data_IF_822612358258
#
_entry.id   IF_822612358258
#
_cell.length_a   1.000
_cell.length_b   1.000
_cell.length_c   1.000
_cell.angle_alpha   90.00
_cell.angle_beta   90.00
_cell.angle_gamma   90.00
#
_symmetry.space_group_name_H-M   'P 1'
#
loop_
_entity.id
_entity.type
_entity.pdbx_description
1 polymer ?
#
# COMPACT_ATOMS: atom_id res chain seq x y z
N UNK A 1 6.99 -6.90 29.51
CA UNK A 1 7.49 -7.65 28.12
C UNK A 1 7.65 -6.39 27.14
N UNK A 2 8.92 -6.93 26.27
CA UNK A 2 8.72 -6.06 25.23
C UNK A 2 8.47 -7.05 23.79
N UNK A 3 7.71 -5.92 23.02
CA UNK A 3 7.83 -7.03 21.81
C UNK A 3 8.51 -6.43 20.78
N UNK A 4 9.23 -7.25 19.55
CA UNK A 4 9.82 -5.96 18.38
C UNK A 4 8.37 -5.87 17.42
N UNK A 5 8.93 -4.56 16.78
CA UNK A 5 7.72 -4.22 15.63
C UNK A 5 6.93 -5.25 14.55
N UNK A 6 8.01 -5.98 14.44
CA UNK A 6 7.33 -7.13 13.60
C UNK A 6 6.25 -8.43 14.36
N UNK A 7 6.71 -8.48 15.60
CA UNK A 7 5.67 -9.39 16.63
C UNK A 7 4.62 -8.23 17.06
N UNK A 8 4.67 -7.51 17.03
CA UNK A 8 3.58 -6.30 17.59
C UNK A 8 2.62 -5.94 16.22
N UNK A 9 2.98 -6.25 15.37
CA UNK A 9 2.09 -6.00 13.63
C UNK A 9 1.57 -7.42 13.96
N UNK A 10 2.17 -8.73 14.13
CA UNK A 10 1.26 -10.24 14.00
C UNK A 10 0.90 -10.16 15.08
N UNK A 11 0.49 -10.09 16.60
CA UNK A 11 -0.05 -10.02 17.51
C UNK A 11 -1.31 -8.61 17.40
N UNK A 12 -1.25 -7.48 16.29
CA UNK A 12 -2.62 -6.60 15.97
C UNK A 12 -3.62 -7.68 15.09
N UNK A 13 -2.66 -8.28 14.20
CA UNK A 13 -3.65 -9.11 13.32
C UNK A 13 -4.04 -10.39 14.42
N UNK A 14 -3.76 -10.64 15.27
CA UNK A 14 -4.49 -11.72 15.92
C UNK A 14 -5.28 -11.31 16.46
N UNK A 15 -5.01 -10.17 16.83
CA UNK A 15 -6.08 -8.99 18.12
C UNK A 15 -7.58 -8.66 17.32
N UNK A 16 -7.31 -8.50 15.73
CA UNK A 16 -7.95 -8.30 14.83
C UNK A 16 -9.16 -9.43 14.79
N UNK A 17 -8.72 -10.47 14.64
CA UNK A 17 -9.38 -11.88 14.24
C UNK A 17 -9.84 -12.66 15.70
N UNK A 18 -9.89 -12.28 16.55
CA UNK A 18 -9.62 -13.00 18.24
C UNK A 18 -11.12 -12.00 18.16
N UNK A 19 -10.99 -10.76 18.06
CA UNK A 19 -12.34 -9.48 17.97
C UNK A 19 -13.74 -10.03 16.96
N UNK A 20 -13.27 -10.33 15.85
CA UNK A 20 -14.20 -11.24 14.85
C UNK A 20 -14.84 -12.23 15.12
N UNK A 21 -13.99 -13.46 15.71
CA UNK A 21 -14.59 -14.40 16.18
C UNK A 21 -15.19 -14.95 17.68
N UNK A 22 -15.49 -13.66 18.54
CA UNK A 22 -16.05 -13.47 19.41
C UNK A 22 -17.62 -12.86 19.14
N UNK A 23 -18.35 -13.60 19.14
CA UNK A 23 -20.08 -13.63 18.36
C UNK A 23 -20.71 -12.98 19.90
N UNK A 24 -21.63 -11.81 19.43
CA UNK A 24 -22.12 -10.91 20.21
C UNK A 24 -24.19 -11.37 19.80
N UNK A 25 -24.13 -12.26 20.59
CA UNK A 25 -25.84 -13.22 19.97
C UNK A 25 -26.86 -12.59 21.31
N UNK A 26 -27.79 -11.37 20.90
CA UNK A 26 -28.70 -11.08 21.20
C UNK A 26 -30.24 -11.42 21.37
N UNK A 27 -30.09 -12.40 20.55
CA UNK A 27 -31.68 -13.27 20.28
C UNK A 27 -31.42 -14.73 20.92
N UNK A 28 -32.07 -15.24 21.93
CA UNK A 28 -32.55 -16.83 21.56
C UNK A 28 -33.41 -17.61 21.80
N UNK A 29 -32.89 -18.75 20.83
CA UNK A 29 -34.19 -19.63 20.63
C UNK A 29 -34.68 -20.11 22.27
N UNK A 30 -35.71 -20.56 22.62
CA UNK A 30 -36.44 -21.36 23.69
C UNK A 30 -37.06 -22.15 23.00
N UNK A 31 -37.21 -24.07 23.81
CA UNK A 31 -38.10 -24.74 23.55
C UNK A 31 -39.34 -24.60 25.24
N UNK A 32 -40.12 -25.69 24.62
CA UNK A 32 -40.89 -25.80 25.53
C UNK A 32 -40.28 -26.55 27.26
N UNK A 33 -39.02 -27.18 26.97
CA UNK A 33 -38.35 -28.32 28.30
C UNK A 33 -37.48 -26.70 28.51
N UNK A 34 -37.38 -25.68 28.48
CA UNK A 34 -36.44 -24.90 29.18
C UNK A 34 -36.97 -23.91 30.26
N UNK A 35 -36.40 -23.54 31.31
CA UNK A 35 -36.41 -22.30 31.96
C UNK A 35 -36.87 -21.36 31.61
N UNK A 36 -37.07 -20.60 31.34
CA UNK A 36 -36.96 -19.16 30.16
C UNK A 36 -36.41 -18.27 31.23
N UNK A 37 -36.95 -17.97 32.47
CA UNK A 37 -35.66 -17.03 33.45
C UNK A 37 -34.40 -17.21 33.18
N UNK A 38 -34.03 -18.74 33.71
CA UNK A 38 -32.49 -19.12 33.88
C UNK A 38 -31.78 -18.92 32.42
N UNK A 39 -32.88 -18.97 31.19
CA UNK A 39 -31.84 -19.58 30.22
C UNK A 39 -31.52 -17.42 29.35
N UNK A 40 -32.79 -16.79 29.59
CA UNK A 40 -32.80 -15.34 29.43
C UNK A 40 -31.38 -14.89 30.56
N UNK A 41 -31.14 -14.99 31.77
CA UNK A 41 -30.18 -14.40 32.54
C UNK A 41 -29.17 -15.03 31.62
N UNK A 42 -28.87 -16.14 31.64
CA UNK A 42 -27.37 -17.07 31.22
C UNK A 42 -26.89 -16.16 29.48
N UNK A 43 -28.02 -15.95 29.09
CA UNK A 43 -27.76 -15.39 27.35
C UNK A 43 -27.37 -13.96 27.41
N UNK A 44 -27.95 -13.44 28.36
CA UNK A 44 -27.73 -11.52 28.98
C UNK A 44 -26.38 -11.53 29.23
N UNK A 45 -26.16 -12.04 30.25
CA UNK A 45 -24.24 -12.41 31.03
C UNK A 45 -23.63 -12.54 29.86
N UNK A 46 -24.10 -13.79 29.46
CA UNK A 46 -22.96 -14.51 28.46
C UNK A 46 -22.76 -13.18 27.18
N UNK A 47 -23.72 -12.26 26.68
CA UNK A 47 -23.77 -11.09 25.74
C UNK A 47 -22.76 -10.02 26.50
N UNK A 48 -22.52 -9.74 27.52
CA UNK A 48 -22.10 -8.63 27.99
C UNK A 48 -20.80 -8.83 28.54
N UNK A 49 -20.56 -10.62 29.10
CA UNK A 49 -19.06 -10.68 29.04
C UNK A 49 -18.44 -11.21 27.70
N UNK A 50 -18.58 -11.01 26.51
CA UNK A 50 -18.66 -11.40 25.52
C UNK A 50 -18.31 -9.21 24.65
N UNK A 51 -19.08 -8.91 25.40
CA UNK A 51 -19.09 -7.49 24.46
C UNK A 51 -17.54 -6.90 25.56
N UNK A 52 -17.36 -7.03 27.18
CA UNK A 52 -16.62 -6.92 27.64
C UNK A 52 -15.47 -7.39 27.21
N UNK A 53 -14.86 -8.72 26.61
CA UNK A 53 -13.84 -9.05 26.08
C UNK A 53 -13.47 -8.45 25.11
N UNK A 54 -14.54 -8.24 24.13
CA UNK A 54 -14.14 -7.54 23.31
C UNK A 54 -13.76 -5.77 23.28
N UNK A 55 -14.12 -5.15 24.33
CA UNK A 55 -13.89 -4.15 24.29
C UNK A 55 -11.99 -4.03 25.72
N UNK A 56 -11.68 -4.99 26.19
CA UNK A 56 -10.30 -5.41 26.59
C UNK A 56 -9.47 -5.63 25.30
N UNK A 57 -9.53 -6.54 24.15
CA UNK A 57 -8.82 -6.61 23.15
C UNK A 57 -8.70 -5.22 22.44
N UNK A 58 -9.94 -4.13 22.21
CA UNK A 58 -10.07 -3.57 21.45
C UNK A 58 -9.10 -2.19 22.58
N UNK A 59 -9.18 -2.16 23.53
CA UNK A 59 -8.01 -1.60 24.21
C UNK A 59 -6.52 -2.04 24.09
N UNK A 60 -6.68 -2.74 24.35
CA UNK A 60 -4.97 -3.61 23.50
C UNK A 60 -4.30 -3.41 22.69
N UNK A 61 -5.51 -3.08 21.36
CA UNK A 61 -4.81 -3.38 19.94
C UNK A 61 -4.48 -1.75 20.03
N UNK A 62 -5.21 -0.72 20.41
CA UNK A 62 -5.25 0.59 20.28
C UNK A 62 -4.04 0.98 20.95
N UNK A 63 -3.81 0.72 22.30
CA UNK A 63 -2.24 0.66 22.92
C UNK A 63 -0.96 0.15 22.15
N UNK A 64 -1.49 -0.96 21.71
CA UNK A 64 0.21 -1.37 20.66
C UNK A 64 0.01 -0.60 19.87
N UNK A 65 -1.05 -0.45 18.90
CA UNK A 65 -0.73 0.88 17.81
C UNK A 65 -0.11 1.86 18.30
N UNK A 66 -0.53 2.80 19.28
CA UNK A 66 -0.02 3.88 19.92
C UNK A 66 1.74 3.66 20.11
N UNK A 67 1.72 2.22 20.65
CA UNK A 67 3.47 2.77 20.57
C UNK A 67 4.11 2.15 19.35
N UNK A 68 3.42 1.46 18.58
CA UNK A 68 4.29 0.75 17.22
C UNK A 68 4.12 2.48 16.51
N UNK A 69 3.34 3.59 16.68
CA UNK A 69 3.45 4.38 16.11
C UNK A 69 4.63 6.02 16.45
N UNK A 70 4.61 5.75 17.81
CA UNK A 70 5.72 6.39 18.69
C UNK A 70 6.98 5.62 18.12
N UNK A 71 7.09 3.90 17.95
CA UNK A 71 8.27 3.77 18.15
C UNK A 71 8.75 3.89 16.62
N UNK A 72 8.01 3.69 15.90
CA UNK A 72 8.27 4.61 13.88
C UNK A 72 8.70 5.68 13.58
N UNK A 73 8.32 6.42 14.46
CA UNK A 73 8.62 7.78 13.83
C UNK A 73 10.35 7.85 14.91
N UNK A 74 9.98 7.40 16.04
CA UNK A 74 11.64 7.35 16.20
C UNK A 74 12.80 6.57 16.26
N UNK A 75 12.33 5.51 15.32
CA UNK A 75 13.57 4.69 14.71
C UNK A 75 13.77 5.77 13.20
N UNK A 76 12.84 5.97 12.99
CA UNK A 76 12.56 6.49 11.47
C UNK A 76 12.08 6.00 10.45
N UNK A 77 11.39 4.90 10.77
CA UNK A 77 11.27 3.77 9.78
C UNK A 77 9.58 4.76 8.61
N UNK A 78 8.64 5.53 9.64
CA UNK A 78 8.08 6.53 8.61
C UNK A 78 8.35 7.28 7.16
N UNK A 79 9.54 8.21 8.04
CA UNK A 79 10.71 9.05 6.93
C UNK A 79 11.23 8.19 5.71
N UNK A 80 11.47 6.65 6.29
CA UNK A 80 11.74 5.16 4.98
C UNK A 80 10.82 4.78 4.17
N UNK A 81 9.46 4.81 5.02
CA UNK A 81 8.28 4.43 4.19
C UNK A 81 7.86 5.71 3.13
N UNK A 82 8.24 6.88 3.85
CA UNK A 82 7.46 8.03 2.63
C UNK A 82 8.85 8.06 1.33
N UNK A 83 9.99 7.83 1.57
CA UNK A 83 11.12 7.59 0.80
C UNK A 83 10.61 6.84 -0.23
N UNK A 84 10.39 5.73 0.23
CA UNK A 84 10.17 4.66 -0.79
C UNK A 84 8.84 4.65 -1.97
N UNK A 85 7.76 5.40 -1.12
CA UNK A 85 6.96 5.52 -1.70
C UNK A 85 6.89 6.61 -2.97
N UNK A 86 7.81 7.75 -2.54
CA UNK A 86 8.22 8.62 -3.76
C UNK A 86 9.00 7.89 -4.48
N UNK A 87 10.18 6.98 -4.43
CA UNK A 87 10.99 6.09 -5.29
C UNK A 87 9.57 5.64 -6.14
N UNK A 88 8.86 5.00 -5.73
CA UNK A 88 7.77 4.29 -6.65
C UNK A 88 7.04 5.03 -7.31
N UNK A 89 6.81 5.88 -7.01
CA UNK A 89 5.58 7.11 -8.00
C UNK A 89 6.76 7.64 -8.97
N UNK A 90 8.13 8.17 -8.43
CA UNK A 90 9.06 8.58 -9.44
C UNK A 90 9.52 7.64 -10.37
N UNK A 91 9.60 6.11 -10.20
CA UNK A 91 9.54 5.17 -11.26
C UNK A 91 8.55 4.77 -12.00
N UNK A 92 7.49 4.89 -11.65
CA UNK A 92 6.18 4.83 -12.11
C UNK A 92 6.08 6.19 -14.01
N UNK A 93 6.31 7.47 -13.10
CA UNK A 93 6.67 8.75 -14.22
C UNK A 93 7.63 8.26 -14.86
N UNK A 94 8.82 7.57 -14.91
CA UNK A 94 9.71 7.56 -15.38
C UNK A 94 10.18 6.02 -16.53
N UNK A 95 8.96 5.34 -16.34
CA UNK A 95 8.62 4.04 -17.12
C UNK A 95 7.50 4.78 -18.04
N UNK A 96 6.62 5.89 -17.82
CA UNK A 96 6.02 6.36 -18.98
C UNK A 96 6.82 7.20 -20.12
N UNK A 97 7.88 7.64 -19.34
CA UNK A 97 9.20 8.74 -20.43
C UNK A 97 9.77 7.33 -20.94
N UNK A 98 10.80 6.15 -20.55
CA UNK A 98 10.83 4.90 -20.91
C UNK A 98 10.47 4.57 -22.18
N UNK A 99 8.24 4.47 -21.82
CA UNK A 99 8.17 3.77 -23.69
C UNK A 99 7.76 4.47 -24.62
N UNK A 100 8.25 5.84 -24.76
CA UNK A 100 8.70 6.85 -25.63
C UNK A 100 9.24 6.16 -26.90
N UNK A 101 9.17 6.37 -27.91
CA UNK A 101 9.84 6.12 -29.18
C UNK A 101 11.20 6.96 -29.07
N UNK A 102 11.85 7.04 -29.76
CA UNK A 102 13.18 8.47 -29.89
C UNK A 102 12.85 9.05 -31.01
N UNK A 103 12.80 10.70 -31.08
CA UNK A 103 12.84 11.14 -32.07
C UNK A 103 13.47 10.74 -33.69
N UNK A 104 12.46 10.51 -34.45
CA UNK A 104 12.53 10.15 -35.79
C UNK A 104 14.15 10.99 -36.52
N UNK A 105 14.90 10.18 -37.35
CA UNK A 105 15.97 10.68 -38.07
C UNK A 105 15.63 12.23 -38.66
N UNK A 106 16.27 13.50 -38.37
CA UNK A 106 15.79 14.87 -39.39
C UNK A 106 16.08 14.59 -40.75
N UNK A 107 16.61 13.64 -41.13
CA UNK A 107 16.40 13.46 -42.73
C UNK A 107 15.36 12.93 -43.27
N UNK A 108 14.56 12.01 -42.38
CA UNK A 108 13.44 11.34 -42.72
C UNK A 108 12.18 12.42 -42.69
N UNK A 109 12.75 12.90 -41.25
CA UNK A 109 11.75 14.23 -41.29
C UNK A 109 11.54 15.25 -42.68
N UNK A 110 12.50 15.68 -42.82
CA UNK A 110 13.07 16.97 -43.74
C UNK A 110 12.02 16.27 -44.95
N UNK A 111 12.72 14.76 -45.67
CA UNK A 111 12.07 14.38 -46.52
C UNK A 111 10.72 14.10 -46.79
N UNK A 112 9.55 13.57 -45.40
CA UNK A 112 8.54 13.62 -45.51
C UNK A 112 7.83 14.92 -45.73
N UNK A 113 8.39 16.21 -44.88
CA UNK A 113 8.29 17.45 -45.43
C UNK A 113 8.14 18.01 -46.67
N UNK A 114 9.69 17.73 -47.37
CA UNK A 114 9.44 18.21 -48.85
C UNK A 114 8.38 17.39 -50.02
N UNK A 115 8.06 16.01 -49.68
CA UNK A 115 7.21 15.33 -50.32
C UNK A 115 5.96 16.06 -50.09
N UNK A 116 5.15 16.94 -48.98
CA UNK A 116 4.14 17.28 -48.63
C UNK A 116 3.96 18.88 -49.36
N UNK A 117 5.22 19.70 -49.28
CA UNK A 117 5.75 20.88 -49.90
C UNK A 117 5.56 20.63 -51.25
N UNK A 118 5.84 19.46 -51.94
CA UNK A 118 5.75 19.09 -53.66
C UNK A 118 4.67 19.59 -54.19
N UNK A 119 3.73 17.98 -53.28
CA UNK A 119 2.60 17.72 -53.29
C UNK A 119 1.38 18.79 -53.42
N UNK A 120 1.51 19.53 -52.62
CA UNK A 120 1.01 21.27 -52.65
C UNK A 120 1.10 21.63 -53.76
N UNK A 121 2.13 21.64 -54.94
CA UNK A 121 2.26 22.50 -56.19
C UNK A 121 1.12 21.68 -57.38
N UNK A 122 0.83 20.36 -57.07
CA UNK A 122 0.03 19.42 -58.39
C UNK A 122 -1.12 19.21 -57.74
N UNK A 123 -1.88 19.41 -56.63
CA UNK A 123 -3.22 19.02 -56.51
C UNK A 123 -4.22 19.61 -56.00
N UNK A 124 -4.72 20.93 -56.49
CA UNK A 124 -6.01 21.17 -56.39
C UNK A 124 -7.50 20.21 -56.46
N UNK A 125 -7.28 18.50 -56.47
CA UNK A 125 -7.52 17.83 -56.66
C UNK A 125 -7.95 16.58 -55.30
N UNK A 126 -6.81 16.71 -54.78
CA UNK A 126 -6.82 15.85 -53.65
C UNK A 126 -7.26 16.30 -52.13
N UNK A 127 -8.01 16.89 -52.03
CA UNK A 127 -8.14 17.52 -50.63
C UNK A 127 -9.51 17.34 -50.58
N UNK A 128 -10.22 15.58 -50.68
CA UNK A 128 -11.54 15.24 -51.03
C UNK A 128 -10.82 14.09 -49.75
N UNK A 129 -9.54 13.38 -50.01
CA UNK A 129 -8.94 12.40 -48.90
C UNK A 129 -8.30 12.90 -47.81
N UNK A 130 -8.76 13.62 -46.78
CA UNK A 130 -7.85 13.76 -45.64
C UNK A 130 -6.43 13.43 -45.35
N UNK A 131 -5.23 13.78 -45.99
CA UNK A 131 -3.93 13.85 -46.11
C UNK A 131 -3.44 15.09 -45.00
N UNK A 132 -2.80 13.98 -43.90
CA UNK A 132 -2.28 15.03 -43.26
C UNK A 132 -1.08 16.23 -43.53
N UNK A 133 -1.39 17.24 -43.57
CA UNK A 133 -0.47 18.10 -44.05
C UNK A 133 0.91 18.23 -42.99
N UNK A 134 0.90 17.83 -41.87
CA UNK A 134 1.65 17.79 -40.67
C UNK A 134 2.42 16.50 -40.89
N UNK A 135 3.48 16.52 -40.49
CA UNK A 135 4.67 15.37 -39.56
C UNK A 135 4.68 15.17 -38.36
N UNK A 136 3.89 14.11 -37.74
CA UNK A 136 4.20 14.42 -36.26
C UNK A 136 5.55 13.05 -36.00
N UNK A 137 6.38 14.11 -34.81
CA UNK A 137 7.51 13.23 -34.26
C UNK A 137 7.66 12.99 -32.66
N UNK A 138 8.17 11.99 -32.54
CA UNK A 138 8.65 12.42 -30.52
C UNK A 138 9.45 13.62 -30.78
N UNK A 139 9.67 14.22 -29.38
CA UNK A 139 10.72 15.19 -29.53
C UNK A 139 11.77 14.38 -28.26
N UNK A 140 12.11 13.11 -27.85
CA UNK A 140 12.64 12.31 -26.86
C UNK A 140 14.11 11.61 -27.72
N UNK A 141 15.27 12.18 -27.54
CA UNK A 141 16.45 11.69 -28.17
C UNK A 141 16.47 10.21 -27.37
N UNK A 142 17.51 9.17 -27.84
CA UNK A 142 17.62 8.05 -27.35
C UNK A 142 18.70 7.87 -26.45
N UNK A 143 18.70 8.90 -26.42
CA UNK A 143 20.89 9.01 -25.27
C UNK A 143 19.41 9.40 -24.24
N UNK A 144 18.46 10.63 -23.78
CA UNK A 144 17.25 10.48 -23.13
C UNK A 144 16.72 9.17 -22.40
N UNK A 145 16.19 8.62 -23.49
CA UNK A 145 15.63 7.52 -22.93
C UNK A 145 16.57 6.27 -22.05
N UNK A 146 17.63 6.39 -22.63
CA UNK A 146 18.84 5.57 -21.73
C UNK A 146 19.11 5.95 -20.47
N UNK A 147 19.19 7.34 -20.51
CA UNK A 147 19.42 8.13 -19.06
C UNK A 147 18.19 7.76 -18.16
N UNK A 148 16.86 7.78 -18.55
CA UNK A 148 15.72 7.24 -17.86
C UNK A 148 15.84 5.93 -17.46
N UNK A 149 16.43 5.14 -18.57
CA UNK A 149 15.77 3.71 -17.74
C UNK A 149 17.24 3.39 -16.87
N UNK A 150 18.42 4.19 -17.19
CA UNK A 150 19.56 4.24 -16.13
C UNK A 150 19.03 4.63 -14.98
N UNK A 151 18.47 5.64 -14.35
CA UNK A 151 18.17 6.14 -13.46
C UNK A 151 16.59 5.40 -12.73
N UNK A 152 15.74 5.10 -13.20
CA UNK A 152 14.88 3.48 -13.20
C UNK A 152 15.75 2.60 -12.49
N UNK A 153 16.90 1.96 -13.30
CA UNK A 153 17.80 1.02 -12.29
C UNK A 153 18.61 1.47 -11.09
N UNK A 154 18.52 2.48 -10.90
CA UNK A 154 19.39 3.31 -10.01
C UNK A 154 18.15 3.15 -9.15
N UNK A 155 16.85 4.12 -9.34
CA UNK A 155 16.30 3.92 -8.04
C UNK A 155 15.57 2.81 -7.48
N UNK A 156 15.38 1.59 -8.79
CA UNK A 156 15.17 -0.05 -7.99
C UNK A 156 16.24 -0.23 -7.32
N UNK A 157 17.62 0.10 -7.35
CA UNK A 157 18.55 -0.36 -6.11
C UNK A 157 18.37 0.67 -4.75
N UNK A 158 17.96 1.42 -4.58
CA UNK A 158 17.63 2.51 -3.86
C UNK A 158 16.34 2.17 -3.12
N UNK A 159 15.49 1.68 -3.67
CA UNK A 159 14.29 1.20 -2.87
C UNK A 159 14.62 0.13 -2.03
N UNK A 160 15.20 -1.17 -2.90
CA UNK A 160 15.44 -2.53 -2.23
C UNK A 160 16.48 -2.54 -1.16
N UNK A 161 17.18 -1.43 -0.83
CA UNK A 161 18.60 -1.31 0.33
C UNK A 161 17.80 -0.42 1.36
N UNK A 162 16.20 0.72 0.83
CA UNK A 162 15.40 1.09 1.92
C UNK A 162 14.81 0.54 2.46
N UNK A 163 14.25 -0.62 2.11
CA UNK A 163 13.52 -1.97 2.35
C UNK A 163 14.07 -3.04 3.01
N UNK A 164 15.51 -3.18 3.13
CA UNK A 164 16.50 -4.50 3.70
C UNK A 164 16.47 -3.45 4.96
N UNK A 165 16.84 -2.00 5.02
CA UNK A 165 17.24 -1.24 6.41
C UNK A 165 15.48 -1.48 7.18
N UNK A 166 14.75 -0.41 6.48
CA UNK A 166 13.27 -0.99 7.45
C UNK A 166 12.38 -2.18 7.85
N UNK A 167 13.08 -3.30 6.86
CA UNK A 167 12.64 -4.90 7.67
C UNK A 167 14.28 -5.04 8.94
N UNK A 168 14.98 -4.34 8.76
CA UNK A 168 16.29 -4.90 9.73
C UNK A 168 15.63 -3.97 10.99
N UNK A 169 15.28 -2.55 11.07
CA UNK A 169 14.60 -1.75 12.04
C UNK A 169 13.22 -2.75 12.63
N UNK A 170 12.67 -3.16 11.96
CA UNK A 170 11.12 -3.68 12.25
C UNK A 170 11.77 -4.91 12.96
N UNK A 171 12.68 -5.57 13.22
CA UNK A 171 13.20 -6.86 13.98
C UNK A 171 14.04 -6.27 15.00
N UNK A 172 14.59 -5.29 15.06
CA UNK A 172 15.55 -4.05 16.14
C UNK A 172 14.69 -3.35 16.87
N UNK A 173 13.36 -2.97 16.44
CA UNK A 173 12.99 -2.06 17.29
C UNK A 173 12.24 -2.66 18.53
N UNK A 174 12.32 -2.52 19.48
CA UNK A 174 11.16 -2.84 20.64
C UNK A 174 10.08 -1.80 20.92
N UNK A 175 8.70 -2.32 21.30
CA UNK A 175 7.87 -1.77 22.29
C UNK A 175 8.06 -2.41 23.64
N UNK A 176 7.54 -1.52 24.94
CA UNK A 176 7.78 -2.05 25.79
C UNK A 176 5.42 -2.34 26.04
N UNK A 177 5.01 -3.22 26.53
CA UNK A 177 3.93 -3.64 26.55
C UNK A 177 3.49 -3.06 28.16
N UNK A 178 2.41 -2.60 28.66
CA UNK A 178 1.93 -2.83 30.02
C UNK A 178 1.31 -4.06 30.64
N UNK A 179 1.68 -4.23 31.42
CA UNK A 179 1.19 -5.99 32.42
C UNK A 179 -0.78 -6.05 32.00
N UNK A 180 -1.12 -4.78 31.73
CA UNK A 180 -2.78 -5.07 31.43
C UNK A 180 -2.68 -5.75 30.25
N UNK A 181 -1.93 -5.13 29.58
CA UNK A 181 -1.77 -5.58 27.76
C UNK A 181 -1.68 -6.90 27.66
N UNK A 182 -0.28 -7.29 28.63
CA UNK A 182 0.55 -8.37 28.75
C UNK A 182 -0.87 -10.00 29.17
N UNK A 183 -1.23 -9.59 29.94
CA UNK A 183 -2.65 -10.54 30.66
C UNK A 183 -4.04 -10.48 29.55
N UNK A 184 -4.23 -9.20 29.34
CA UNK A 184 -5.08 -9.63 28.03
C UNK A 184 -4.81 -10.97 26.76
N UNK A 185 -3.28 -10.73 26.25
CA UNK A 185 -2.71 -10.62 25.48
C UNK A 185 -3.04 -12.38 25.30
N UNK A 186 -2.01 -12.73 26.91
CA UNK A 186 -2.18 -14.22 27.50
C UNK A 186 -3.48 -14.81 27.68
N UNK A 187 -4.41 -14.08 28.49
CA UNK A 187 -5.68 -14.86 27.90
C UNK A 187 -6.47 -15.59 26.90
N UNK A 188 -6.09 -14.60 25.89
CA UNK A 188 -6.08 -14.81 24.59
C UNK A 188 -5.17 -15.88 23.67
N UNK A 189 -4.25 -16.36 24.70
CA UNK A 189 -3.35 -17.40 23.88
C UNK A 189 -2.99 -16.20 22.06
N UNK A 190 -2.40 -14.66 22.15
CA UNK A 190 -1.98 -14.36 21.21
C UNK A 190 -0.69 -14.01 21.54
N UNK A 191 0.02 -14.39 22.77
CA UNK A 191 1.64 -14.14 22.74
C UNK A 191 2.19 -15.11 24.18
#
# INVERSE_FOLDING_TARGET
MNLTLRKANAVQAGINDAIKSIKIEATLELNEFQDVQAALVKANETLFANDSRRQRLLLALYNIRGLVGTANAQSGIDLKLATAAFIEKRMAQLDELAKLSAVTDLAVINGKLDKIKNDKGESSRRSLYGHSDTVSTTVVGQDQIDQVKAEIKNLKKQKQKLNDEILELNIKTEIPLSDDVVATLTEEGLI
#
